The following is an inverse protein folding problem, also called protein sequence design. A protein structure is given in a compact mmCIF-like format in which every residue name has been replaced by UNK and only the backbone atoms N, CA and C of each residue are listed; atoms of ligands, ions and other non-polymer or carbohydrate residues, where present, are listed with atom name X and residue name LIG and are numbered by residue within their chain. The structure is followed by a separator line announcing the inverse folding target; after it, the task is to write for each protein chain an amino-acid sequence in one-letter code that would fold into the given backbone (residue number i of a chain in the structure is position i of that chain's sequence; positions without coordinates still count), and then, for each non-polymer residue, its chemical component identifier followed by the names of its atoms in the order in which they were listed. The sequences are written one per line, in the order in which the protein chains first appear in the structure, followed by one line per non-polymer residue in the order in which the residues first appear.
data_IF_176655693710
#
_entry.id   IF_176655693710
#
_cell.length_a   1.000
_cell.length_b   1.000
_cell.length_c   1.000
_cell.angle_alpha   90.00
_cell.angle_beta   90.00
_cell.angle_gamma   90.00
#
_symmetry.space_group_name_H-M   'P 1'
#
loop_
_entity.id
_entity.type
_entity.pdbx_description
1 polymer ?
#
# COMPACT_ATOMS: atom_id res chain seq x y z
N UNK A 1 -8.36 -1.34 -34.16
CA UNK A 1 -8.85 -2.09 -34.21
C UNK A 1 -7.61 -2.49 -33.49
N UNK A 2 -7.55 -2.98 -31.84
CA UNK A 2 -7.27 -3.24 -30.61
C UNK A 2 -7.19 -4.90 -30.64
N UNK A 3 -5.73 -5.10 -30.78
CA UNK A 3 -5.32 -6.54 -30.66
C UNK A 3 -5.74 -6.92 -29.23
N UNK A 4 -6.44 -8.24 -28.90
CA UNK A 4 -6.24 -8.88 -27.73
C UNK A 4 -5.75 -8.66 -27.02
N UNK A 5 -4.83 -8.76 -25.80
CA UNK A 5 -4.03 -9.27 -24.97
C UNK A 5 -4.48 -10.50 -24.93
N UNK A 6 -4.66 -11.56 -26.06
CA UNK A 6 -4.64 -12.76 -26.34
C UNK A 6 -2.88 -13.55 -26.36
N UNK A 7 -2.52 -13.50 -24.74
CA UNK A 7 -1.23 -14.01 -24.14
C UNK A 7 -0.13 -13.86 -24.68
N UNK A 8 0.52 -12.90 -24.37
CA UNK A 8 2.07 -13.10 -24.45
C UNK A 8 2.33 -13.06 -22.90
N UNK A 9 1.67 -13.08 -22.03
CA UNK A 9 2.60 -12.90 -20.28
C UNK A 9 1.40 -13.65 -19.44
N UNK A 10 1.48 -14.88 -18.43
CA UNK A 10 0.75 -14.45 -17.33
C UNK A 10 0.90 -13.32 -16.71
N UNK A 11 -0.41 -13.09 -15.86
CA UNK A 11 -0.49 -11.65 -15.14
C UNK A 11 -0.50 -12.21 -14.06
N UNK A 12 0.11 -11.51 -12.68
CA UNK A 12 -0.28 -11.81 -11.36
C UNK A 12 -0.51 -10.60 -10.72
N UNK A 13 -1.50 -9.95 -10.12
CA UNK A 13 -2.05 -8.80 -9.79
C UNK A 13 -1.55 -8.95 -7.99
N UNK A 14 -0.89 -8.71 -7.30
CA UNK A 14 -0.22 -8.72 -6.00
C UNK A 14 -1.24 -7.69 -5.24
N UNK A 15 -1.76 -8.24 -4.24
CA UNK A 15 -2.90 -7.16 -3.17
C UNK A 15 -2.24 -6.97 -1.76
N UNK A 16 -2.31 -6.15 -1.29
CA UNK A 16 -1.91 -5.97 0.26
C UNK A 16 -3.08 -5.07 1.15
N UNK A 17 -2.87 -4.17 2.14
CA UNK A 17 -3.59 -3.80 3.01
C UNK A 17 -4.61 -2.88 2.33
N UNK A 18 -4.34 -2.06 0.77
CA UNK A 18 -5.11 -1.39 0.54
C UNK A 18 -6.15 -1.68 -0.49
N UNK A 19 -5.98 -3.47 -0.61
CA UNK A 19 -7.22 -4.32 -1.32
C UNK A 19 -7.59 -5.11 -0.51
N UNK A 20 -7.54 -4.83 0.90
CA UNK A 20 -8.23 -5.96 1.64
C UNK A 20 -7.21 -7.33 1.20
N UNK A 21 -5.63 -7.65 1.04
CA UNK A 21 -5.14 -8.56 0.83
C UNK A 21 -5.69 -9.21 -0.94
N UNK A 22 -6.30 -7.94 -1.66
CA UNK A 22 -6.83 -9.01 -2.86
C UNK A 22 -8.24 -8.99 -2.78
N UNK A 23 -8.56 -9.00 -1.92
CA UNK A 23 -10.91 -9.29 -2.08
C UNK A 23 -11.08 -7.77 -2.89
N UNK A 24 -10.29 -6.45 -2.80
CA UNK A 24 -11.15 -5.51 -3.17
C UNK A 24 -10.82 -6.05 -4.58
N UNK A 25 -10.05 -6.56 -5.01
CA UNK A 25 -9.86 -6.35 -6.83
C UNK A 25 -10.47 -7.31 -7.85
N UNK A 26 -11.15 -8.33 -6.88
CA UNK A 26 -12.00 -9.15 -7.71
C UNK A 26 -12.24 -8.81 -8.82
N UNK A 27 -13.08 -7.45 -9.15
CA UNK A 27 -13.38 -7.01 -10.37
C UNK A 27 -12.42 -7.00 -11.54
N UNK A 28 -11.18 -7.04 -10.90
CA UNK A 28 -9.73 -6.49 -12.02
C UNK A 28 -9.87 -7.90 -12.84
N UNK A 29 -10.51 -9.34 -11.96
CA UNK A 29 -9.87 -10.23 -12.67
C UNK A 29 -11.12 -10.26 -14.04
N UNK A 30 -12.04 -9.87 -14.20
CA UNK A 30 -12.75 -9.72 -15.08
C UNK A 30 -12.04 -8.37 -16.30
N UNK A 31 -11.78 -7.94 -15.42
CA UNK A 31 -11.04 -6.91 -17.03
C UNK A 31 -10.09 -7.16 -17.40
N UNK A 32 -9.36 -8.10 -16.86
CA UNK A 32 -7.73 -8.69 -17.50
C UNK A 32 -8.22 -10.36 -17.15
N UNK A 33 -8.90 -10.89 -18.65
CA UNK A 33 -8.96 -12.31 -18.43
C UNK A 33 -7.38 -13.27 -18.22
N UNK A 34 -8.02 -13.93 -17.43
CA UNK A 34 -6.81 -14.82 -17.18
C UNK A 34 -5.77 -14.15 -15.86
N UNK A 35 -5.82 -12.94 -15.33
CA UNK A 35 -5.15 -12.77 -14.26
C UNK A 35 -5.23 -13.48 -12.89
N UNK A 36 -4.38 -13.73 -12.48
CA UNK A 36 -4.47 -13.92 -11.20
C UNK A 36 -4.28 -13.15 -9.69
N UNK A 37 -5.00 -13.18 -8.74
CA UNK A 37 -5.30 -12.13 -7.95
C UNK A 37 -4.67 -13.08 -6.70
N UNK A 38 -3.97 -12.29 -5.82
CA UNK A 38 -2.80 -13.28 -4.40
C UNK A 38 -2.38 -12.32 -3.64
N UNK A 39 -2.38 -12.66 -2.38
CA UNK A 39 -1.91 -11.55 -1.12
C UNK A 39 -0.20 -11.52 -1.66
N UNK A 40 0.53 -10.75 -0.90
CA UNK A 40 1.95 -11.57 -1.10
C UNK A 40 2.19 -12.49 -0.32
N UNK A 41 3.73 -13.07 -0.30
CA UNK A 41 4.14 -14.05 0.78
C UNK A 41 3.81 -15.15 0.31
N UNK A 42 3.56 -16.52 1.26
CA UNK A 42 3.51 -17.71 0.87
C UNK A 42 1.97 -18.17 -0.76
N UNK A 43 1.12 -17.74 -0.50
CA UNK A 43 -0.34 -17.48 -1.24
C UNK A 43 0.58 -17.19 -2.81
N UNK A 44 1.47 -16.30 -2.93
CA UNK A 44 2.28 -15.55 -4.11
C UNK A 44 3.63 -16.98 -4.32
N UNK A 45 3.98 -16.98 -3.63
CA UNK A 45 5.45 -18.32 -3.78
C UNK A 45 4.55 -19.57 -4.54
N UNK A 46 3.46 -19.47 -4.05
CA UNK A 46 2.72 -21.17 -4.68
C UNK A 46 2.36 -20.16 -5.92
N UNK A 47 1.35 -19.75 -6.05
CA UNK A 47 1.14 -19.63 -7.22
C UNK A 47 1.92 -19.38 -8.78
N UNK A 48 2.98 -18.83 -8.61
CA UNK A 48 4.12 -18.24 -9.38
C UNK A 48 4.68 -19.89 -9.35
N UNK A 49 5.07 -20.35 -8.32
CA UNK A 49 5.42 -22.21 -8.68
C UNK A 49 4.48 -23.03 -9.29
N UNK A 50 3.29 -22.87 -9.57
CA UNK A 50 2.34 -23.63 -9.92
C UNK A 50 2.49 -22.82 -11.60
N UNK A 51 2.37 -21.58 -11.81
CA UNK A 51 2.26 -21.13 -13.00
C UNK A 51 3.89 -20.85 -13.81
N UNK A 52 4.84 -21.52 -13.25
CA UNK A 52 6.51 -21.68 -13.63
C UNK A 52 6.07 -23.24 -14.19
N UNK A 53 5.27 -24.25 -13.69
CA UNK A 53 5.31 -25.75 -13.95
C UNK A 53 4.45 -26.23 -15.14
N UNK A 54 3.00 -25.10 -15.16
CA UNK A 54 2.92 -25.17 -16.75
C UNK A 54 3.22 -24.59 -17.53
N UNK A 55 4.08 -23.63 -17.45
CA UNK A 55 5.08 -23.20 -18.76
C UNK A 55 6.27 -24.22 -19.10
N UNK A 56 6.47 -25.08 -18.58
CA UNK A 56 7.19 -26.79 -18.97
C UNK A 56 6.79 -27.59 -19.87
N UNK A 57 5.27 -28.01 -20.37
CA UNK A 57 4.35 -29.05 -20.45
C UNK A 57 4.10 -28.57 -21.98
N UNK A 58 4.94 -28.82 -22.94
CA UNK A 58 4.67 -30.02 -23.66
C UNK A 58 4.33 -29.54 -25.07
N UNK A 59 4.74 -27.96 -25.55
CA UNK A 59 5.37 -27.32 -27.08
C UNK A 59 6.49 -26.65 -27.09
N UNK A 60 7.07 -26.93 -27.92
CA UNK A 60 8.40 -26.60 -28.41
C UNK A 60 8.32 -24.53 -28.59
N UNK A 61 7.56 -24.04 -27.96
CA UNK A 61 7.41 -22.87 -27.60
C UNK A 61 8.13 -22.04 -26.52
N UNK A 62 8.92 -21.34 -26.99
CA UNK A 62 9.22 -20.09 -25.50
C UNK A 62 8.26 -19.76 -24.64
N UNK A 63 8.53 -20.03 -22.96
CA UNK A 63 7.48 -20.49 -21.74
C UNK A 63 7.18 -18.68 -22.26
N UNK A 64 5.79 -18.26 -22.21
CA UNK A 64 5.25 -16.61 -21.79
C UNK A 64 5.86 -16.65 -20.61
N UNK A 65 6.28 -15.24 -20.32
CA UNK A 65 6.46 -14.46 -19.25
C UNK A 65 5.70 -14.54 -17.98
N UNK A 66 6.00 -14.01 -17.09
CA UNK A 66 5.26 -14.22 -16.03
C UNK A 66 5.32 -12.32 -15.53
N UNK A 67 4.13 -11.52 -15.32
CA UNK A 67 4.33 -10.60 -15.64
C UNK A 67 3.61 -10.22 -14.11
N UNK A 68 4.30 -9.69 -12.64
CA UNK A 68 3.96 -9.53 -11.73
C UNK A 68 3.75 -7.72 -11.21
N UNK A 69 2.20 -7.87 -10.79
CA UNK A 69 2.04 -6.40 -10.38
C UNK A 69 1.69 -6.45 -9.09
N UNK A 70 2.63 -5.36 -8.33
CA UNK A 70 2.15 -4.86 -7.09
C UNK A 70 0.73 -3.82 -6.72
N UNK A 71 -0.21 -4.62 -6.28
CA UNK A 71 -1.73 -3.60 -6.85
C UNK A 71 -1.46 -2.54 -5.38
N UNK A 72 -0.49 -1.10 -5.73
CA UNK A 72 -1.05 -0.60 -4.45
C UNK A 72 -1.05 0.94 -4.90
N UNK A 73 -1.13 1.92 -4.19
CA UNK A 73 -1.45 3.41 -4.35
C UNK A 73 -0.34 3.94 -3.93
N UNK A 74 0.86 3.42 -3.46
CA UNK A 74 2.30 3.77 -3.01
C UNK A 74 2.21 3.61 -0.89
N UNK A 75 1.08 3.24 -0.44
CA UNK A 75 1.03 3.36 0.84
C UNK A 75 1.53 1.76 1.31
N UNK A 76 1.63 0.74 0.39
CA UNK A 76 2.34 -0.40 0.80
C UNK A 76 3.54 -0.45 0.24
N UNK A 77 4.42 0.08 0.31
CA UNK A 77 5.74 -0.09 0.13
C UNK A 77 6.65 -1.25 0.01
N UNK A 78 6.30 -1.67 1.37
CA UNK A 78 6.97 -3.22 1.50
C UNK A 78 5.92 -4.19 0.80
N UNK A 79 4.59 -4.25 0.36
CA UNK A 79 4.04 -5.29 -0.78
C UNK A 79 5.02 -5.24 -1.86
N UNK A 80 5.55 -4.35 -2.10
CA UNK A 80 6.48 -3.94 -3.24
C UNK A 80 7.91 -4.85 -3.25
N UNK A 81 8.40 -4.43 -2.05
CA UNK A 81 9.60 -5.43 -1.39
C UNK A 81 9.30 -6.75 -1.41
N UNK A 82 8.29 -6.98 -0.72
CA UNK A 82 8.35 -8.70 -0.51
C UNK A 82 7.64 -9.50 -2.05
N UNK A 83 6.94 -8.72 -2.91
CA UNK A 83 6.87 -9.13 -4.38
C UNK A 83 8.31 -9.34 -4.62
N UNK A 84 9.10 -8.66 -4.94
CA UNK A 84 10.67 -8.40 -5.26
C UNK A 84 11.29 -9.83 -4.38
N UNK A 85 11.15 -10.16 -3.70
CA UNK A 85 11.84 -11.16 -2.25
C UNK A 85 11.31 -12.17 -2.83
N UNK A 86 9.81 -12.48 -3.24
CA UNK A 86 9.48 -13.27 -3.42
C UNK A 86 10.00 -14.15 -4.94
N UNK A 87 10.09 -13.09 -5.53
CA UNK A 87 10.38 -13.49 -7.41
C UNK A 87 11.70 -13.70 -7.02
N UNK A 88 12.54 -13.20 -6.08
CA UNK A 88 14.07 -13.37 -6.34
C UNK A 88 14.40 -14.33 -5.87
N UNK A 89 13.71 -15.12 -4.70
CA UNK A 89 13.70 -16.84 -3.85
C UNK A 89 13.91 -17.60 -5.30
N UNK A 90 12.54 -17.48 -6.41
CA UNK A 90 12.44 -18.15 -7.12
C UNK A 90 13.69 -18.03 -8.21
N UNK A 91 13.90 -16.96 -8.52
CA UNK A 91 15.59 -17.13 -9.41
C UNK A 91 16.62 -17.43 -8.56
N UNK A 92 16.58 -17.44 -7.54
CA UNK A 92 17.85 -17.91 -7.32
C UNK A 92 17.81 -19.41 -6.73
N UNK A 93 16.90 -20.33 -6.84
CA UNK A 93 16.66 -22.02 -6.50
C UNK A 93 16.59 -22.56 -8.16
N UNK A 94 17.28 -21.41 -9.36
CA UNK A 94 18.01 -21.68 -10.64
C UNK A 94 19.37 -21.70 -10.34
N UNK A 95 20.32 -21.26 -9.74
CA UNK A 95 21.80 -21.36 -9.55
C UNK A 95 22.11 -22.59 -8.62
N UNK A 96 21.53 -23.77 -8.28
CA UNK A 96 21.50 -25.05 -7.56
C UNK A 96 21.09 -26.43 -8.35
N UNK A 97 20.44 -25.88 -9.29
CA UNK A 97 20.18 -27.43 -10.42
C UNK A 97 20.71 -27.36 -11.58
N UNK A 98 21.63 -26.94 -11.71
CA UNK A 98 22.24 -26.76 -13.50
C UNK A 98 22.42 -28.43 -13.51
N UNK A 99 21.34 -29.27 -13.72
CA UNK A 99 21.15 -30.26 -14.54
C UNK A 99 21.27 -30.05 -15.95
N UNK A 100 22.02 -30.40 -16.61
CA UNK A 100 22.51 -30.07 -17.95
C UNK A 100 21.23 -30.68 -19.00
N UNK A 101 19.96 -29.93 -19.69
CA UNK A 101 19.24 -30.38 -20.25
C UNK A 101 17.90 -29.74 -19.66
N UNK A 102 17.46 -29.07 -18.50
CA UNK A 102 16.70 -28.41 -18.46
C UNK A 102 15.84 -27.10 -19.39
N UNK A 103 14.56 -26.90 -19.95
CA UNK A 103 13.96 -26.19 -20.68
C UNK A 103 14.14 -24.42 -20.24
N UNK A 104 14.34 -23.42 -20.67
CA UNK A 104 14.60 -22.28 -20.32
C UNK A 104 13.55 -22.04 -19.46
N UNK A 105 14.26 -21.09 -18.40
CA UNK A 105 13.06 -20.80 -17.57
C UNK A 105 11.71 -19.59 -17.73
N UNK A 106 11.06 -20.12 -17.33
CA UNK A 106 9.73 -18.92 -17.49
C UNK A 106 10.06 -17.84 -16.96
N UNK A 107 10.20 -16.10 -17.68
CA UNK A 107 11.07 -15.40 -17.60
C UNK A 107 9.48 -14.60 -16.20
N UNK A 108 10.30 -14.11 -15.50
CA UNK A 108 9.48 -13.40 -14.61
C UNK A 108 10.20 -11.72 -14.49
N UNK A 109 9.42 -11.07 -14.13
CA UNK A 109 9.41 -9.49 -14.64
C UNK A 109 8.34 -9.25 -13.13
N UNK A 110 9.04 -8.15 -12.64
CA UNK A 110 8.22 -7.40 -11.14
C UNK A 110 7.79 -6.17 -12.41
N UNK A 111 6.53 -5.69 -12.31
CA UNK A 111 6.20 -4.42 -12.85
C UNK A 111 6.18 -3.46 -11.73
N UNK A 112 6.17 -1.99 -12.13
CA UNK A 112 6.31 -1.13 -11.01
C UNK A 112 5.00 -1.14 -10.62
N UNK A 113 4.71 -0.46 -9.25
CA UNK A 113 3.37 -0.78 -8.31
C UNK A 113 2.74 0.27 -9.55
N UNK A 114 1.38 -0.07 -9.35
CA UNK A 114 -0.10 0.37 -9.69
C UNK A 114 0.01 2.03 -9.63
N UNK A 115 0.34 2.36 -8.45
CA UNK A 115 0.13 3.64 -8.14
C UNK A 115 1.37 3.82 -7.08
N UNK A 116 1.43 5.62 -6.95
CA UNK A 116 2.75 5.80 -5.81
C UNK A 116 1.54 7.01 -4.98
N UNK A 117 2.43 7.49 -3.95
CA UNK A 117 1.39 8.35 -3.43
C UNK A 117 1.21 9.78 -3.88
N UNK A 118 1.96 9.63 -4.33
CA UNK A 118 1.58 10.95 -5.46
C UNK A 118 0.45 11.26 -6.27
N UNK A 119 0.12 9.95 -6.81
CA UNK A 119 -1.23 9.54 -7.74
C UNK A 119 -2.55 8.86 -6.76
N UNK A 120 -2.42 8.55 -5.80
CA UNK A 120 -3.02 8.62 -4.40
C UNK A 120 -3.37 9.89 -4.13
N UNK A 121 -2.92 11.01 -3.99
CA UNK A 121 -2.68 12.11 -3.60
C UNK A 121 -3.58 12.93 -4.77
N UNK A 122 -3.18 12.62 -5.61
CA UNK A 122 -4.35 13.56 -6.93
C UNK A 122 -5.25 12.90 -7.18
N UNK A 123 -5.88 11.69 -7.22
CA UNK A 123 -6.35 11.04 -6.89
C UNK A 123 -7.55 11.43 -5.97
N UNK A 124 -7.65 11.41 -4.63
CA UNK A 124 -8.28 11.97 -3.36
C UNK A 124 -8.57 13.72 -3.33
N UNK A 125 -7.54 14.33 -4.41
CA UNK A 125 -7.42 15.69 -4.66
C UNK A 125 -9.01 15.86 -5.60
N UNK A 126 -8.86 15.04 -6.97
CA UNK A 126 -9.70 15.23 -7.64
C UNK A 126 -11.14 14.94 -6.80
N UNK A 127 -11.14 13.64 -6.01
CA UNK A 127 -12.55 12.99 -5.56
C UNK A 127 -13.24 14.26 -4.27
N UNK A 128 -11.85 15.39 -3.60
CA UNK A 128 -13.03 15.75 -2.84
C UNK A 128 -12.92 17.63 -4.47
N UNK A 129 -13.06 17.35 -4.89
CA UNK A 129 -13.00 18.43 -5.96
C UNK A 129 -14.75 18.35 -6.00
N UNK A 130 -14.57 16.87 -6.77
CA UNK A 130 -16.13 16.11 -7.13
C UNK A 130 -16.91 16.46 -5.77
N UNK A 131 -16.51 15.70 -4.50
CA UNK A 131 -17.33 16.33 -3.57
C UNK A 131 -18.12 17.68 -3.49
N UNK A 132 -16.73 18.21 -3.02
CA UNK A 132 -17.64 20.09 -3.36
C UNK A 132 -18.57 20.67 -4.37
N UNK A 133 -18.36 20.24 -5.45
CA UNK A 133 -19.21 20.11 -6.61
C UNK A 133 -20.27 19.27 -6.70
N UNK A 134 -20.59 18.62 -5.49
CA UNK A 134 -21.77 17.88 -5.49
C UNK A 134 -22.66 17.98 -3.76
N UNK A 135 -21.72 18.60 -3.06
CA UNK A 135 -21.99 18.39 -1.91
C UNK A 135 -21.37 19.40 -0.98
N UNK A 136 -21.22 20.88 -0.78
CA UNK A 136 -20.02 21.83 -1.03
C UNK A 136 -20.15 21.88 0.83
N UNK A 137 -21.05 21.79 1.38
CA UNK A 137 -21.07 22.08 2.85
C UNK A 137 -20.71 20.23 3.54
N UNK A 138 -20.41 19.36 2.57
CA UNK A 138 -19.67 17.89 3.45
C UNK A 138 -18.44 18.33 3.76
N UNK A 139 -18.77 17.94 5.25
CA UNK A 139 -16.87 17.14 5.05
C UNK A 139 -16.35 16.01 4.10
N UNK A 140 -15.17 15.86 3.78
CA UNK A 140 -14.58 14.38 3.17
C UNK A 140 -13.68 13.77 4.14
N UNK A 141 -14.19 12.84 4.51
CA UNK A 141 -12.96 11.50 5.34
C UNK A 141 -12.57 10.91 4.50
N UNK A 142 -11.14 10.96 4.47
CA UNK A 142 -10.66 10.07 3.97
C UNK A 142 -9.89 8.69 4.64
N UNK A 143 -10.53 7.75 4.18
CA UNK A 143 -10.37 6.69 4.84
C UNK A 143 -9.78 5.19 4.59
N UNK A 144 -9.53 4.35 5.52
CA UNK A 144 -8.52 3.64 4.85
C UNK A 144 -8.54 2.44 6.54
N UNK A 145 -9.07 1.06 6.36
CA UNK A 145 -8.43 0.15 7.37
C UNK A 145 -7.11 0.44 7.91
N UNK A 146 -7.05 0.37 9.24
CA UNK A 146 -5.91 0.40 10.05
C UNK A 146 -4.50 -0.63 9.67
N UNK A 147 -3.58 -0.23 9.08
CA UNK A 147 -2.39 -0.55 8.61
C UNK A 147 -1.08 -1.19 9.85
N UNK A 148 0.42 -0.66 9.09
CA UNK A 148 1.63 -0.63 10.46
C UNK A 148 1.37 1.06 10.61
N UNK A 149 1.79 1.09 11.90
CA UNK A 149 1.63 2.82 12.14
C UNK A 149 2.57 4.00 10.96
N UNK A 150 3.76 3.21 10.10
CA UNK A 150 4.17 4.08 8.77
C UNK A 150 3.11 4.31 7.95
N UNK A 151 2.23 3.61 7.18
CA UNK A 151 1.53 3.70 6.08
C UNK A 151 0.71 4.17 6.58
N UNK A 152 0.09 4.52 7.85
CA UNK A 152 -1.13 5.11 8.67
C UNK A 152 -0.62 6.29 8.73
N UNK A 153 0.73 7.33 9.13
CA UNK A 153 0.99 8.24 9.59
C UNK A 153 1.24 8.85 7.73
N UNK A 154 1.82 7.77 6.45
CA UNK A 154 1.81 8.40 5.24
C UNK A 154 -0.25 8.47 5.04
N UNK A 155 -0.83 7.72 5.34
CA UNK A 155 -2.22 8.52 4.82
C UNK A 155 -2.51 9.98 5.59
N UNK A 156 -1.91 9.77 6.41
CA UNK A 156 -2.11 11.72 7.75
C UNK A 156 -1.43 12.66 6.38
N UNK A 157 0.24 12.03 6.30
CA UNK A 157 0.41 13.46 5.53
C UNK A 157 -0.27 13.59 3.88
N UNK A 158 -0.71 12.35 3.59
CA UNK A 158 -1.50 12.54 2.05
C UNK A 158 -2.93 13.21 2.53
N UNK A 159 -3.78 12.95 3.42
CA UNK A 159 -4.61 13.92 3.93
C UNK A 159 -4.45 15.40 4.03
N UNK A 160 -3.17 15.52 4.82
CA UNK A 160 -2.95 16.99 4.87
C UNK A 160 -2.26 17.61 3.31
N UNK A 161 -1.92 16.99 2.27
CA UNK A 161 -2.06 17.23 0.98
C UNK A 161 -3.07 17.37 0.20
N UNK A 162 -4.00 16.62 0.02
CA UNK A 162 -5.22 16.87 0.06
C UNK A 162 -6.47 18.14 0.50
N UNK A 163 -6.04 18.50 2.09
CA UNK A 163 -7.05 19.69 2.74
C UNK A 163 -6.12 20.67 2.10
N UNK A 164 -4.91 21.13 1.95
CA UNK A 164 -3.99 22.14 1.56
C UNK A 164 -4.52 22.86 0.39
N UNK A 165 -4.41 21.54 -1.01
CA UNK A 165 -4.81 21.42 -2.03
C UNK A 165 -5.68 21.43 -2.60
N UNK A 166 -6.66 21.17 -1.63
CA UNK A 166 -8.64 20.43 -1.89
C UNK A 166 -8.83 22.11 -2.43
N UNK A 167 -10.70 21.33 -2.40
CA UNK A 167 -11.45 21.97 -2.93
C UNK A 167 -12.07 23.01 -1.37
N UNK A 168 -11.78 22.96 -0.60
CA UNK A 168 -12.25 24.14 0.43
C UNK A 168 -13.23 23.30 1.00
N UNK A 169 -13.66 22.04 1.07
CA UNK A 169 -14.25 21.17 2.08
C UNK A 169 -13.22 21.13 3.10
N UNK A 170 -13.99 20.96 4.32
CA UNK A 170 -12.88 20.50 5.85
C UNK A 170 -12.47 18.77 5.49
N UNK A 171 -11.68 18.45 5.47
CA UNK A 171 -10.83 17.01 5.49
C UNK A 171 -10.50 16.31 6.26
N UNK A 172 -10.74 15.46 7.03
CA UNK A 172 -9.97 14.67 8.20
C UNK A 172 -10.06 13.23 7.53
N UNK A 173 -8.62 12.84 8.60
CA UNK A 173 -8.80 10.84 7.61
C UNK A 173 -8.93 10.58 9.16
N UNK A 174 -9.13 9.04 8.91
CA UNK A 174 -9.12 7.81 9.60
C UNK A 174 -9.04 6.72 9.21
N UNK A 175 -7.76 5.85 10.03
CA UNK A 175 -7.58 4.70 9.78
C UNK A 175 -7.95 3.77 11.19
N UNK A 176 -8.74 2.75 10.76
CA UNK A 176 -9.69 1.98 11.64
C UNK A 176 -9.72 0.72 11.57
N UNK A 177 -9.71 -0.06 12.52
CA UNK A 177 -9.72 -1.66 12.72
C UNK A 177 -11.77 -2.02 12.34
N UNK A 178 -12.28 -1.24 12.83
CA UNK A 178 -13.90 -1.46 12.48
C UNK A 178 -15.08 -0.24 12.38
N UNK A 179 -15.97 -0.91 12.37
CA UNK A 179 -17.24 0.62 11.94
C UNK A 179 -16.94 1.02 13.32
N UNK A 180 -17.05 0.78 14.80
CA UNK A 180 -16.88 1.90 15.50
C UNK A 180 -16.21 2.82 15.85
N UNK A 181 -15.00 2.29 15.10
CA UNK A 181 -13.74 3.86 14.70
C UNK A 181 -14.08 4.38 13.61
N UNK A 182 -14.60 4.24 12.52
CA UNK A 182 -15.51 4.90 11.54
C UNK A 182 -16.07 5.58 12.22
N UNK A 183 -17.57 5.29 13.13
CA UNK A 183 -18.24 6.20 13.54
C UNK A 183 -17.74 7.14 14.52
N UNK A 184 -16.55 6.89 15.06
CA UNK A 184 -16.19 7.71 15.91
C UNK A 184 -15.35 8.95 15.15
N UNK A 185 -14.85 8.82 14.16
CA UNK A 185 -14.26 9.40 13.09
C UNK A 185 -15.15 11.04 12.81
N UNK A 186 -16.55 9.84 12.11
CA UNK A 186 -17.42 10.86 11.81
C UNK A 186 -18.10 12.10 12.71
N UNK A 187 -18.68 11.05 14.15
CA UNK A 187 -18.69 12.12 15.52
C UNK A 187 -17.79 13.41 15.72
N UNK A 188 -16.63 13.07 15.59
CA UNK A 188 -15.57 14.08 15.47
C UNK A 188 -16.17 15.05 14.33
N UNK A 189 -16.52 14.79 13.50
CA UNK A 189 -16.32 15.77 12.14
C UNK A 189 -17.61 16.43 12.51
N UNK A 190 -18.95 15.82 12.97
CA UNK A 190 -19.79 16.54 13.47
C UNK A 190 -19.61 17.34 14.60
N UNK A 191 -19.09 17.23 15.54
CA UNK A 191 -18.30 18.37 16.71
C UNK A 191 -18.01 19.23 16.47
N UNK A 192 -16.71 18.91 15.25
CA UNK A 192 -16.63 20.41 14.01
C UNK A 192 -16.89 20.99 13.24
N UNK A 193 -18.77 20.85 13.35
CA UNK A 193 -19.58 21.36 12.63
C UNK A 193 -19.79 21.18 11.56
N UNK A 194 -19.81 20.19 11.01
CA UNK A 194 -19.56 19.39 9.53
C UNK A 194 -21.10 18.57 9.53
N UNK A 195 -22.33 18.25 9.65
CA UNK A 195 -23.29 18.04 9.56
C UNK A 195 -23.56 16.69 8.60
N UNK A 196 -22.81 16.78 7.70
CA UNK A 196 -23.11 16.02 6.24
C UNK A 196 -21.35 15.22 6.08
N UNK A 197 -21.01 14.30 6.10
CA UNK A 197 -19.41 13.48 5.63
C UNK A 197 -19.94 12.74 4.51
N UNK A 198 -18.89 12.70 3.28
CA UNK A 198 -18.53 12.17 2.44
C UNK A 198 -17.45 11.19 3.02
N UNK A 199 -17.21 9.98 2.66
CA UNK A 199 -16.44 8.93 2.97
C UNK A 199 -15.65 8.66 2.14
N UNK A 200 -14.51 8.73 1.77
CA UNK A 200 -13.49 8.42 0.31
C UNK A 200 -12.52 7.41 1.21
N UNK A 201 -12.86 5.94 0.23
CA UNK A 201 -11.42 5.49 0.72
C UNK A 201 -10.28 5.76 -0.06
N UNK A 202 -9.11 5.33 1.11
CA UNK A 202 -7.89 5.49 0.40
C UNK A 202 -6.92 4.02 0.10
N UNK A 203 -7.90 3.49 -0.60
CA UNK A 203 -7.20 2.18 -1.27
C UNK A 203 -8.40 1.95 -2.71
N UNK A 204 -8.38 0.42 -2.67
CA UNK A 204 -8.85 0.06 -4.15
C UNK A 204 -10.51 -0.34 -3.59
N UNK A 205 -11.13 -0.01 -2.45
CA UNK A 205 -12.51 -0.49 -2.04
C UNK A 205 -13.43 0.07 -2.63
N UNK A 206 -14.65 -0.42 -3.09
CA UNK A 206 -15.73 -0.16 -3.87
C UNK A 206 -16.96 -0.30 -3.36
N UNK A 207 -16.90 -0.94 -2.37
CA UNK A 207 -18.05 -1.30 -1.64
C UNK A 207 -17.74 -1.02 -0.23
N UNK A 208 -19.15 0.11 0.27
CA UNK A 208 -18.40 0.60 2.25
C UNK A 208 -18.61 -1.07 2.90
N UNK A 209 -17.58 -1.06 3.36
CA UNK A 209 -17.27 -1.99 4.70
C UNK A 209 -15.75 -1.42 4.98
N UNK A 210 -15.73 -1.76 6.06
CA UNK A 210 -14.18 -2.21 7.18
C UNK A 210 -13.93 -3.50 7.14
N UNK A 211 -12.87 -3.91 7.04
CA UNK A 211 -12.04 -5.20 7.25
C UNK A 211 -13.13 -6.24 6.01
N UNK A 212 -13.65 -5.89 5.72
CA UNK A 212 -14.73 -6.67 4.60
C UNK A 212 -15.95 -7.10 5.20
N UNK A 213 -16.34 -6.05 6.56
CA UNK A 213 -17.77 -6.05 7.02
C UNK A 213 -18.41 -4.89 6.23
N UNK A 214 -19.95 -5.43 6.09
CA UNK A 214 -20.54 -3.82 5.46
C UNK A 214 -20.92 -2.67 6.48
N UNK A 215 -20.76 -1.78 6.11
CA UNK A 215 -20.95 -0.13 6.83
C UNK A 215 -22.67 0.05 6.29
N UNK A 216 -23.22 0.18 7.32
CA UNK A 216 -24.93 0.57 6.82
C UNK A 216 -24.72 2.17 6.65
N UNK A 217 -24.07 2.97 5.60
CA UNK A 217 -24.66 4.24 5.05
C UNK A 217 -25.90 4.71 5.03
N UNK A 218 -26.00 6.17 5.49
CA UNK A 218 -27.64 6.33 5.34
C UNK A 218 -28.60 5.56 6.40
N UNK A 219 -27.95 5.29 7.30
CA UNK A 219 -28.82 4.13 8.75
C UNK A 219 -28.00 4.47 9.91
N UNK A 220 -28.44 4.18 11.01
CA UNK A 220 -28.31 4.70 12.40
C UNK A 220 -27.71 5.92 12.59
N UNK A 221 -26.22 5.26 13.26
CA UNK A 221 -25.35 6.45 13.17
C UNK A 221 -24.47 6.93 12.05
N UNK A 222 -24.99 6.10 10.82
CA UNK A 222 -24.17 6.50 9.98
C UNK A 222 -25.26 7.19 9.19
N UNK A 223 -25.99 7.89 9.61
CA UNK A 223 -27.47 8.76 8.98
C UNK A 223 -27.00 9.43 7.91
N UNK A 224 -26.11 10.97 8.39
CA UNK A 224 -25.45 11.81 7.64
C UNK A 224 -24.38 11.67 6.94
N UNK A 225 -23.80 10.54 6.71
CA UNK A 225 -22.30 9.94 6.01
C UNK A 225 -22.87 9.33 4.76
N UNK A 226 -22.34 9.33 3.74
CA UNK A 226 -22.37 9.06 2.45
C UNK A 226 -20.53 7.85 1.86
N UNK A 227 -20.95 7.04 1.41
CA UNK A 227 -19.67 6.53 1.25
C UNK A 227 -19.45 7.01 -0.49
N UNK A 228 -18.63 7.72 -0.90
CA UNK A 228 -17.84 8.07 -1.94
C UNK A 228 -17.91 7.02 -3.41
N UNK A 229 -17.83 5.28 -2.76
CA UNK A 229 -17.16 4.09 -3.93
C UNK A 229 -16.17 4.42 -4.22
N UNK A 230 -15.88 3.52 -5.71
CA UNK A 230 -14.50 3.83 -5.72
C UNK A 230 -13.93 4.91 -6.55
N UNK A 231 -12.56 5.26 -5.95
CA UNK A 231 -11.31 6.09 -6.09
C UNK A 231 -11.60 6.35 -8.10
N UNK A 232 -11.57 4.57 -8.50
CA UNK A 232 -10.99 4.89 -9.84
C UNK A 232 -12.62 4.33 -10.42
N UNK A 233 -12.64 4.70 -11.72
CA UNK A 233 -13.52 3.36 -12.64
C UNK A 233 -12.70 2.73 -13.14
N UNK A 234 -13.26 1.74 -13.45
CA UNK A 234 -12.61 0.06 -13.85
C UNK A 234 -12.05 0.54 -15.23
N UNK A 235 -12.28 1.63 -16.32
CA UNK A 235 -11.43 1.35 -17.36
C UNK A 235 -10.06 2.19 -16.84
N UNK A 236 -10.20 3.35 -16.07
CA UNK A 236 -8.78 3.64 -15.56
C UNK A 236 -7.81 2.68 -15.14
N UNK A 237 -8.64 1.91 -13.97
CA UNK A 237 -7.74 0.91 -13.33
C UNK A 237 -6.83 0.05 -14.44
N UNK A 238 -7.99 -0.29 -15.34
CA UNK A 238 -7.49 -1.42 -16.59
C UNK A 238 -6.37 -0.58 -17.24
N UNK A 239 -6.62 0.60 -17.73
CA UNK A 239 -5.92 1.58 -18.59
C UNK A 239 -4.36 1.18 -18.09
N UNK A 240 -3.98 1.89 -16.45
CA UNK A 240 -2.93 1.39 -15.77
C UNK A 240 -2.72 0.19 -15.52
N UNK A 241 -3.30 -0.73 -15.46
CA UNK A 241 -2.61 -1.94 -15.38
C UNK A 241 -1.65 -2.65 -16.97
N UNK A 242 -2.61 -1.95 -17.90
CA UNK A 242 -1.98 -2.06 -19.23
C UNK A 242 -0.71 -1.47 -19.53
N UNK A 243 -0.75 -0.72 -19.21
CA UNK A 243 0.29 0.22 -19.26
C UNK A 243 1.69 -0.11 -18.15
N UNK A 244 1.96 -0.53 -16.78
CA UNK A 244 2.12 -1.50 -15.80
C UNK A 244 2.94 -2.51 -16.96
N UNK A 245 1.64 -3.42 -17.42
CA UNK A 245 2.42 -5.05 -18.04
C UNK A 245 3.18 -4.49 -19.14
N UNK A 246 3.05 -3.47 -20.11
CA UNK A 246 3.48 -3.70 -21.21
C UNK A 246 4.75 -2.58 -21.01
N UNK A 247 5.23 -1.62 -19.88
CA UNK A 247 6.50 -1.42 -19.45
C UNK A 247 7.33 -2.26 -19.19
N UNK A 248 6.97 -3.57 -18.42
CA UNK A 248 7.31 -4.12 -17.73
C UNK A 248 7.94 -5.21 -18.35
N UNK A 249 6.90 -5.61 -19.81
CA UNK A 249 7.60 -6.69 -20.93
C UNK A 249 8.63 -5.68 -21.99
N UNK A 250 8.61 -5.07 -22.10
CA UNK A 250 8.98 -3.49 -22.78
C UNK A 250 10.75 -4.06 -22.08
N UNK A 251 10.74 -3.64 -20.54
CA UNK A 251 12.21 -3.79 -19.81
C UNK A 251 12.53 -4.82 -19.74
N UNK A 252 11.83 -5.91 -19.64
CA UNK A 252 12.30 -7.32 -20.02
C UNK A 252 13.24 -7.65 -21.50
N UNK A 253 12.39 -6.60 -22.45
CA UNK A 253 13.21 -6.96 -23.47
C UNK A 253 14.48 -6.62 -23.44
N UNK A 254 14.96 -5.70 -22.59
CA UNK A 254 16.14 -5.07 -22.22
C UNK A 254 17.03 -5.67 -21.19
N UNK A 255 16.38 -6.53 -20.83
CA UNK A 255 17.21 -7.62 -19.54
C UNK A 255 16.94 -7.12 -18.12
N UNK A 256 16.01 -6.19 -18.04
CA UNK A 256 15.49 -5.32 -17.08
C UNK A 256 14.28 -6.40 -16.36
N UNK A 257 14.49 -7.23 -15.20
CA UNK A 257 13.11 -7.70 -14.27
C UNK A 257 12.52 -6.91 -13.79
N UNK A 258 12.94 -5.33 -13.34
CA UNK A 258 12.80 -4.82 -12.09
C UNK A 258 12.61 -5.38 -10.36
N UNK A 259 13.41 -6.59 -10.50
CA UNK A 259 13.38 -7.24 -9.08
C UNK A 259 14.35 -6.53 -8.15
N UNK A 260 15.37 -6.10 -8.68
CA UNK A 260 16.35 -5.07 -7.86
C UNK A 260 16.00 -4.02 -7.75
N UNK A 261 15.21 -2.92 -8.12
CA UNK A 261 14.19 -1.76 -7.98
C UNK A 261 13.66 -1.77 -7.20
N UNK A 262 12.62 -3.15 -7.08
CA UNK A 262 11.62 -3.90 -5.74
C UNK A 262 12.40 -4.01 -4.77
N UNK A 263 13.15 -4.72 -4.47
CA UNK A 263 13.81 -5.02 -3.37
C UNK A 263 14.25 -3.43 -2.64
N UNK A 264 14.62 -2.82 -3.33
CA UNK A 264 15.27 -1.34 -2.55
C UNK A 264 13.83 -0.75 -2.46
N UNK A 265 12.51 -1.05 -2.70
CA UNK A 265 11.07 -0.19 -2.38
C UNK A 265 10.78 0.52 -0.92
N UNK A 266 11.52 -0.69 -0.11
CA UNK A 266 10.70 -0.53 1.71
C UNK A 266 11.87 0.61 2.45
N UNK A 267 13.48 0.73 1.42
CA UNK A 267 14.42 1.23 2.29
C UNK A 267 14.14 2.94 2.30
N UNK A 268 13.30 3.51 1.94
CA UNK A 268 13.24 5.10 1.92
C UNK A 268 11.86 4.84 2.81
N UNK A 269 11.63 4.18 3.58
CA UNK A 269 10.19 4.32 4.43
C UNK A 269 10.26 3.33 5.91
N UNK A 270 10.55 4.09 6.79
CA UNK A 270 10.13 3.96 7.89
C UNK A 270 11.17 3.27 9.02
N UNK A 271 12.10 2.74 8.98
CA UNK A 271 13.16 1.98 10.20
C UNK A 271 14.78 2.02 9.71
N UNK A 272 15.13 2.24 7.90
CA UNK A 272 16.37 2.23 7.17
C UNK A 272 17.70 2.86 8.00
N UNK A 273 17.11 3.44 9.02
CA UNK A 273 18.48 4.71 9.69
C UNK A 273 17.96 4.78 11.22
N UNK A 274 17.38 3.95 11.98
CA UNK A 274 17.22 4.26 13.19
C UNK A 274 18.55 3.52 14.35
N UNK A 275 19.07 4.17 14.06
CA UNK A 275 20.55 3.27 15.21
C UNK A 275 19.76 4.14 16.18
N UNK A 276 18.96 3.82 16.76
CA UNK A 276 18.64 3.81 18.09
C UNK A 276 19.21 2.67 19.16
N UNK A 277 20.49 2.55 19.47
CA UNK A 277 21.05 1.80 20.92
C UNK A 277 21.78 0.80 19.84
N UNK A 278 23.08 0.88 19.34
CA UNK A 278 24.12 0.02 19.09
C UNK A 278 25.43 1.10 19.06
N UNK A 279 25.36 2.13 19.90
CA UNK A 279 26.98 2.12 20.25
C UNK A 279 26.45 2.57 22.33
N UNK A 280 26.61 1.45 22.67
CA UNK A 280 27.47 1.45 23.88
C UNK A 280 27.40 0.18 24.44
N UNK A 281 28.40 -0.42 24.47
CA UNK A 281 29.08 -1.51 26.01
C UNK A 281 29.67 -2.56 25.26
N UNK A 282 30.52 -2.54 24.12
CA UNK A 282 31.94 -3.48 24.62
C UNK A 282 32.96 -2.70 25.22
N UNK A 283 33.52 -3.26 26.58
CA UNK A 283 34.56 -3.08 27.29
C UNK A 283 33.89 -2.36 28.80
N UNK A 284 34.21 -3.08 29.97
CA UNK A 284 34.28 -2.59 31.12
C UNK A 284 35.11 -1.99 31.60
N UNK A 285 34.81 -0.61 32.18
CA UNK A 285 36.01 -0.06 32.68
C UNK A 285 35.59 -0.04 34.54
N UNK A 286 36.18 -0.89 35.01
CA UNK A 286 35.85 -0.56 36.54
C UNK A 286 36.98 0.80 36.75
N UNK A 287 36.05 1.68 37.43
CA UNK A 287 36.25 2.68 37.80
C UNK A 287 35.99 2.82 39.52
N UNK A 288 37.27 2.56 40.38
CA UNK A 288 37.63 2.49 41.75
C UNK A 288 37.20 3.75 42.27
N UNK A 289 36.31 4.00 43.30
CA UNK A 289 35.55 5.15 44.11
C UNK A 289 36.86 5.72 44.85
N UNK A 290 37.74 7.24 44.50
CA UNK A 290 38.37 8.05 45.18
C UNK A 290 37.67 8.85 45.93
N UNK A 291 37.89 9.64 47.04
CA UNK A 291 37.24 10.60 48.00
C UNK A 291 36.81 12.23 47.07
N UNK A 292 35.98 12.51 47.91
CA UNK A 292 36.15 14.35 48.04
C UNK A 292 36.04 15.30 46.85
N UNK A 293 34.82 15.77 46.32
CA UNK A 293 34.80 17.39 46.89
C UNK A 293 33.31 17.85 47.05
N UNK A 294 32.68 18.48 48.15
CA UNK A 294 31.33 18.92 48.59
C UNK A 294 31.22 20.21 47.95
N UNK A 295 29.74 19.86 47.35
CA UNK A 295 29.19 21.54 46.71
C UNK A 295 27.69 21.29 47.52
N UNK A 296 27.98 22.41 48.50
CA UNK A 296 26.33 22.79 49.01
C UNK A 296 25.83 23.69 48.17
N UNK A 297 24.42 23.31 47.73
CA UNK A 297 23.66 24.41 47.51
C UNK A 297 22.89 25.10 48.57
N UNK A 298 22.82 26.22 48.58
CA UNK A 298 21.73 27.19 50.08
C UNK A 298 20.47 27.60 48.67
N UNK A 299 19.21 26.97 49.41
CA UNK A 299 18.22 27.36 49.26
C UNK A 299 17.67 28.82 49.65
N UNK A 300 16.89 29.47 49.04
CA UNK A 300 16.49 30.87 49.53
C UNK A 300 14.92 30.44 49.96
N UNK A 301 14.52 31.05 50.80
CA UNK A 301 13.74 30.94 51.77
C UNK A 301 12.23 32.12 51.64
N UNK A 302 11.00 31.50 51.61
CA UNK A 302 9.70 31.55 50.77
C UNK A 302 9.10 32.84 51.99
N UNK A 303 8.73 34.24 51.24
CA UNK A 303 7.74 35.03 51.64
C UNK A 303 6.32 34.63 51.90
N UNK A 304 5.84 34.64 52.93
CA UNK A 304 4.80 34.21 54.15
C UNK A 304 3.98 35.84 54.12
N UNK A 305 2.53 35.78 53.24
CA UNK A 305 2.10 36.85 53.40
C UNK A 305 1.03 36.94 54.75
N UNK A 306 1.48 38.58 55.31
CA UNK A 306 -0.27 39.19 56.04
C UNK A 306 -0.53 40.18 54.74
#
# INVERSE_FOLDING_TARGET
MTQPLESQAAVVLVGGHESNNGTDLSFAAELVPGALITPAGRPLHNTLTHLRGRGRSGSGAEPAPIVVLPMTFGRNPTLVADTAKTLSWLGVQRSSSDTAGASSPVPMVLADAFGTGDHLTAWLRAAATEVRRRAPEAAVLIFADAANPFDDAELHRITHLVRTHGAGNPVETATVDDASGLLTALNRLRLLGSAQTVVVPAGFRRVASVRGEAVPFGEGGFTDAEFYGALLSEQAVLRVIRERIRDALHNLSHGRTGIEAGLAADHGHGYAHSHAFEEANGHSHTHHHGAADSHTHNHPIPIRSN
#
